data_IF_955119898502
#
_entry.id   IF_955119898502
#
_cell.length_a   1.000
_cell.length_b   1.000
_cell.length_c   1.000
_cell.angle_alpha   90.00
_cell.angle_beta   90.00
_cell.angle_gamma   90.00
#
_symmetry.space_group_name_H-M   'P 1'
#
loop_
_entity.id
_entity.type
_entity.pdbx_description
1 polymer ?
#
# COMPACT_ATOMS: atom_id res chain seq x y z
N UNK A 1 -96.20 0.33 0.30
CA UNK A 1 -95.03 1.64 0.68
C UNK A 1 -94.19 0.87 1.06
N UNK A 2 -92.83 0.74 0.67
CA UNK A 2 -91.18 1.13 0.86
C UNK A 2 -90.43 1.55 -0.21
N UNK A 3 -89.72 2.83 -0.45
CA UNK A 3 -89.18 4.02 -1.15
C UNK A 3 -87.80 2.90 -1.51
N UNK A 4 -87.84 2.98 -2.82
CA UNK A 4 -86.13 2.18 -3.49
C UNK A 4 -85.47 3.93 -3.09
N UNK A 5 -84.79 3.55 -2.12
CA UNK A 5 -83.44 4.73 -2.34
C UNK A 5 -82.31 4.54 -3.18
N UNK A 6 -82.43 5.63 -4.01
CA UNK A 6 -81.18 5.58 -5.32
C UNK A 6 -79.73 5.34 -4.81
N UNK A 7 -79.38 4.00 -5.25
CA UNK A 7 -77.50 3.60 -4.49
C UNK A 7 -76.72 4.76 -6.11
N UNK A 8 -77.04 5.44 -6.29
CA UNK A 8 -76.28 6.16 -7.59
C UNK A 8 -74.72 7.31 -7.01
N UNK A 9 -75.08 7.55 -5.60
CA UNK A 9 -73.79 7.86 -4.88
C UNK A 9 -73.16 6.98 -4.43
N UNK A 10 -73.51 6.38 -4.21
CA UNK A 10 -72.45 5.20 -3.40
C UNK A 10 -71.69 4.59 -4.22
N UNK A 11 -72.30 3.84 -5.39
CA UNK A 11 -71.52 3.11 -6.93
C UNK A 11 -69.95 4.34 -6.94
N UNK A 12 -70.46 5.40 -7.49
CA UNK A 12 -69.67 6.41 -7.64
C UNK A 12 -68.56 6.47 -6.50
N UNK A 13 -68.50 6.73 -5.37
CA UNK A 13 -67.67 6.75 -3.83
C UNK A 13 -66.59 5.66 -4.48
N UNK A 14 -66.93 4.24 -4.74
CA UNK A 14 -66.95 3.22 -4.79
C UNK A 14 -65.30 2.88 -5.62
N UNK A 15 -65.62 3.64 -7.12
CA UNK A 15 -65.07 3.70 -7.90
C UNK A 15 -63.77 4.29 -7.86
N UNK A 16 -64.82 5.93 -7.30
CA UNK A 16 -63.37 7.07 -6.96
C UNK A 16 -61.84 6.35 -5.96
N UNK A 17 -62.62 5.90 -5.12
CA UNK A 17 -61.89 4.98 -4.06
C UNK A 17 -60.88 4.03 -5.06
N UNK A 18 -61.17 2.97 -6.12
CA UNK A 18 -60.31 2.59 -6.60
C UNK A 18 -59.48 2.86 -7.74
N UNK A 19 -60.12 3.94 -8.07
CA UNK A 19 -59.22 4.73 -8.86
C UNK A 19 -58.03 4.98 -8.18
N UNK A 20 -58.48 6.07 -7.09
CA UNK A 20 -57.75 6.50 -6.20
C UNK A 20 -56.61 5.44 -5.78
N UNK A 21 -56.95 4.27 -5.46
CA UNK A 21 -56.06 3.10 -4.58
C UNK A 21 -54.98 2.80 -6.21
N UNK A 22 -55.97 2.81 -7.17
CA UNK A 22 -54.89 2.22 -8.24
C UNK A 22 -54.06 3.67 -8.76
N UNK A 23 -53.99 3.99 -8.69
CA UNK A 23 -53.02 5.80 -8.73
C UNK A 23 -51.54 5.40 -7.81
N UNK A 24 -52.48 5.30 -6.62
CA UNK A 24 -51.63 5.31 -5.21
C UNK A 24 -50.52 4.21 -5.73
N UNK A 25 -51.09 3.08 -5.89
CA UNK A 25 -50.20 1.86 -6.69
C UNK A 25 -49.21 2.41 -7.64
N UNK A 26 -49.82 2.66 -8.44
CA UNK A 26 -49.24 3.20 -9.74
C UNK A 26 -48.01 4.06 -9.69
N UNK A 27 -48.26 4.99 -8.68
CA UNK A 27 -47.24 5.81 -8.22
C UNK A 27 -45.96 5.23 -7.40
N UNK A 28 -46.03 4.59 -6.80
CA UNK A 28 -45.60 3.68 -5.98
C UNK A 28 -44.74 2.69 -6.40
N UNK A 29 -45.02 2.30 -7.42
CA UNK A 29 -44.69 0.84 -8.27
C UNK A 29 -43.94 1.58 -9.18
N UNK A 30 -43.90 3.45 -10.18
CA UNK A 30 -42.80 3.66 -10.77
C UNK A 30 -42.00 4.83 -10.08
N UNK A 31 -42.17 4.97 -8.66
CA UNK A 31 -40.89 4.96 -7.83
C UNK A 31 -39.72 3.67 -7.36
N UNK A 32 -40.29 3.19 -7.37
CA UNK A 32 -39.48 1.62 -6.98
C UNK A 32 -38.91 1.30 -8.28
N UNK A 33 -39.23 1.60 -9.40
CA UNK A 33 -38.82 1.12 -10.52
C UNK A 33 -37.72 2.45 -11.43
N UNK A 34 -37.94 3.49 -11.02
CA UNK A 34 -36.92 4.20 -11.51
C UNK A 34 -35.78 4.04 -9.97
N UNK A 35 -36.17 3.62 -8.87
CA UNK A 35 -34.81 3.70 -7.99
C UNK A 35 -34.24 2.29 -8.49
N UNK A 36 -34.80 1.26 -8.70
CA UNK A 36 -34.32 -0.29 -9.80
C UNK A 36 -33.24 -0.22 -10.41
N UNK A 37 -33.66 1.07 -11.42
CA UNK A 37 -33.64 1.45 -12.46
C UNK A 37 -31.91 2.50 -12.44
N UNK A 38 -32.08 3.50 -11.20
CA UNK A 38 -30.74 3.71 -10.85
C UNK A 38 -30.03 3.17 -10.21
N UNK A 39 -30.06 2.51 -9.64
CA UNK A 39 -28.95 1.01 -8.91
C UNK A 39 -28.38 0.29 -9.78
N UNK A 40 -29.23 -0.42 -10.83
CA UNK A 40 -28.95 -0.70 -12.20
C UNK A 40 -27.32 0.02 -12.76
N UNK A 41 -28.41 1.03 -13.06
CA UNK A 41 -27.05 1.60 -13.39
C UNK A 41 -25.80 1.88 -12.82
N UNK A 42 -26.12 2.75 -11.81
CA UNK A 42 -24.91 2.89 -10.55
C UNK A 42 -23.78 1.29 -10.61
N UNK A 43 -24.63 0.10 -10.44
CA UNK A 43 -23.73 -0.99 -10.08
C UNK A 43 -23.10 -0.94 -11.56
N UNK A 44 -23.66 -1.06 -12.93
CA UNK A 44 -22.84 -1.20 -14.35
C UNK A 44 -21.89 -0.06 -14.59
N UNK A 45 -22.00 1.18 -14.07
CA UNK A 45 -21.10 1.65 -13.91
C UNK A 45 -19.41 2.12 -13.35
N UNK A 46 -20.13 1.13 -11.84
CA UNK A 46 -19.19 0.80 -11.08
C UNK A 46 -18.08 -0.25 -11.43
N UNK A 47 -18.83 -1.29 -12.36
CA UNK A 47 -18.29 -2.57 -12.98
C UNK A 47 -17.44 -1.97 -14.12
N UNK A 48 -18.08 -1.03 -14.75
CA UNK A 48 -17.10 -0.35 -15.96
C UNK A 48 -15.68 0.28 -15.23
N UNK A 49 -16.02 1.02 -14.90
CA UNK A 49 -14.92 1.68 -14.09
C UNK A 49 -13.65 0.80 -13.27
N UNK A 50 -14.39 -0.54 -12.76
CA UNK A 50 -13.52 -1.34 -12.12
C UNK A 50 -12.74 -2.70 -13.61
N UNK A 51 -13.49 -2.55 -14.81
CA UNK A 51 -12.62 -2.73 -15.56
C UNK A 51 -11.91 -2.20 -16.38
N UNK A 52 -11.47 -0.73 -16.43
CA UNK A 52 -11.11 0.14 -16.93
C UNK A 52 -9.71 -0.20 -15.62
N UNK A 53 -10.02 -0.31 -14.61
CA UNK A 53 -8.73 -0.45 -13.37
C UNK A 53 -7.99 -1.43 -13.64
N UNK A 54 -8.77 -2.54 -14.23
CA UNK A 54 -7.40 -3.74 -14.80
C UNK A 54 -6.95 -3.12 -16.07
N UNK A 55 -7.30 -2.60 -17.04
CA UNK A 55 -7.04 -2.53 -18.13
C UNK A 55 -5.79 -1.44 -17.92
N UNK A 56 -5.71 -0.34 -16.98
CA UNK A 56 -4.44 -0.03 -16.41
C UNK A 56 -3.52 -0.98 -16.09
N UNK A 57 -4.01 -2.17 -14.98
CA UNK A 57 -3.32 -3.03 -14.19
C UNK A 57 -2.38 -3.84 -16.08
N UNK A 58 -3.01 -3.82 -16.51
CA UNK A 58 -2.55 -4.74 -18.10
C UNK A 58 -1.47 -3.76 -19.07
N UNK A 59 -1.92 -2.48 -19.00
CA UNK A 59 -0.44 -1.63 -19.35
C UNK A 59 0.24 -1.06 -18.86
N UNK A 60 0.35 -1.25 -17.21
CA UNK A 60 1.02 -1.21 -16.47
C UNK A 60 2.27 -2.52 -16.22
N UNK A 61 1.93 -3.59 -16.24
CA UNK A 61 2.35 -4.77 -16.88
C UNK A 61 3.28 -4.60 -17.72
N UNK A 62 2.63 -4.45 -19.13
CA UNK A 62 3.28 -4.42 -20.26
C UNK A 62 4.21 -3.35 -20.00
N UNK A 63 3.70 -2.30 -19.30
CA UNK A 63 5.10 -1.25 -19.27
C UNK A 63 6.28 -1.75 -18.51
N UNK A 64 6.21 -2.16 -17.76
CA UNK A 64 7.26 -3.53 -16.29
C UNK A 64 8.10 -3.75 -17.39
N UNK A 65 7.14 -5.03 -17.91
CA UNK A 65 8.13 -6.02 -19.31
C UNK A 65 8.67 -4.85 -19.86
N UNK A 66 8.11 -4.17 -20.75
CA UNK A 66 8.97 -3.39 -21.90
C UNK A 66 10.71 -2.99 -20.98
N UNK A 67 10.25 -2.29 -19.68
CA UNK A 67 10.97 -1.33 -19.44
C UNK A 67 12.51 -3.07 -18.59
N UNK A 68 12.18 -4.10 -18.49
CA UNK A 68 12.88 -4.81 -18.13
C UNK A 68 13.55 -5.93 -19.22
N UNK A 69 13.23 -5.49 -20.38
CA UNK A 69 13.48 -5.90 -21.76
C UNK A 69 14.74 -5.01 -22.00
N UNK A 70 14.08 -3.39 -22.28
CA UNK A 70 15.03 -2.77 -22.40
C UNK A 70 16.49 -1.85 -21.32
N UNK A 71 16.26 -2.41 -20.19
CA UNK A 71 17.20 -2.41 -19.38
C UNK A 71 17.07 -3.29 -18.16
N UNK A 72 17.92 -5.07 -18.23
CA UNK A 72 17.75 -5.71 -17.68
C UNK A 72 18.50 -5.56 -16.13
N UNK A 73 19.70 -4.91 -16.07
CA UNK A 73 20.51 -4.73 -15.13
C UNK A 73 20.25 -3.64 -13.88
N UNK A 74 19.58 -2.64 -14.61
CA UNK A 74 19.20 -1.82 -13.23
C UNK A 74 17.57 -1.29 -13.30
N UNK A 75 17.09 -1.14 -12.15
CA UNK A 75 15.75 -0.46 -12.33
C UNK A 75 16.05 1.04 -12.00
N UNK A 76 15.29 1.67 -12.79
CA UNK A 76 15.78 3.68 -12.34
C UNK A 76 14.43 4.25 -12.55
N UNK A 77 14.67 5.72 -11.82
CA UNK A 77 13.42 6.11 -12.44
C UNK A 77 13.38 6.90 -13.87
N UNK A 78 14.16 7.12 -14.77
CA UNK A 78 14.16 7.53 -15.72
C UNK A 78 13.41 6.01 -16.93
N UNK A 79 13.41 5.04 -16.36
CA UNK A 79 12.80 4.05 -16.99
C UNK A 79 11.22 4.94 -17.29
N UNK A 80 10.55 3.63 -18.39
CA UNK A 80 8.87 4.30 -18.98
C UNK A 80 7.73 3.70 -17.46
N UNK A 81 8.09 3.09 -17.02
CA UNK A 81 7.58 2.81 -15.86
C UNK A 81 7.30 3.57 -14.80
N UNK A 82 8.39 4.42 -14.28
CA UNK A 82 8.52 5.49 -13.55
C UNK A 82 7.93 6.90 -14.06
N UNK A 83 8.03 7.18 -15.06
CA UNK A 83 6.92 8.12 -16.11
C UNK A 83 5.59 8.43 -15.83
N UNK A 84 5.03 7.36 -15.74
CA UNK A 84 3.57 7.51 -15.70
C UNK A 84 2.99 7.46 -13.70
N UNK A 85 2.90 8.61 -13.34
CA UNK A 85 2.07 9.06 -11.82
C UNK A 85 1.15 10.01 -12.79
N UNK A 86 0.61 10.77 -13.50
CA UNK A 86 0.37 11.56 -13.68
C UNK A 86 -0.17 11.57 -15.39
N UNK A 87 -0.52 10.81 -16.13
CA UNK A 87 -0.78 10.31 -17.60
C UNK A 87 -2.43 9.95 -17.48
N UNK A 88 -2.88 11.03 -17.80
CA UNK A 88 -4.52 10.41 -17.87
C UNK A 88 -4.83 10.38 -19.45
N UNK A 89 -5.15 8.39 -19.32
CA UNK A 89 -5.94 7.99 -20.73
C UNK A 89 -7.06 8.09 -20.92
N UNK A 90 -7.84 8.77 -21.44
CA UNK A 90 -8.67 8.84 -22.01
C UNK A 90 -9.64 7.54 -22.92
N UNK A 91 -10.73 7.06 -21.96
CA UNK A 91 -11.59 6.23 -22.28
C UNK A 91 -13.18 6.03 -22.55
N UNK A 92 -14.11 5.26 -23.06
CA UNK A 92 -14.99 5.16 -23.20
C UNK A 92 -15.56 5.98 -22.13
N UNK A 93 -16.43 7.68 -21.84
CA UNK A 93 -17.12 8.41 -20.79
C UNK A 93 -16.20 8.14 -19.83
N UNK A 94 -15.20 8.22 -19.77
CA UNK A 94 -14.03 8.13 -18.45
C UNK A 94 -12.32 8.62 -18.88
N UNK A 95 -12.17 8.47 -17.65
CA UNK A 95 -10.39 8.37 -17.51
C UNK A 95 -9.80 7.61 -16.70
N UNK A 96 -8.79 7.04 -16.85
CA UNK A 96 -7.92 6.32 -16.76
C UNK A 96 -6.37 6.48 -15.94
N UNK A 97 -6.12 6.60 -14.87
CA UNK A 97 -4.56 6.96 -14.60
C UNK A 97 -3.60 6.02 -13.63
N UNK A 98 -2.40 6.18 -13.45
CA UNK A 98 -2.11 4.90 -12.93
C UNK A 98 -0.65 5.23 -12.26
N UNK A 99 -0.21 5.07 -11.11
CA UNK A 99 1.37 5.75 -10.71
C UNK A 99 1.61 3.99 -10.08
N UNK A 100 3.04 3.60 -10.89
CA UNK A 100 4.04 2.60 -10.05
C UNK A 100 4.69 3.20 -9.43
N UNK A 101 5.22 2.44 -8.17
CA UNK A 101 6.27 2.93 -7.07
C UNK A 101 7.15 1.45 -7.23
N UNK A 102 8.41 1.97 -6.90
CA UNK A 102 9.05 0.73 -6.47
C UNK A 102 9.45 0.29 -5.16
N UNK A 103 8.41 -0.58 -4.33
CA UNK A 103 8.82 -1.83 -3.11
C UNK A 103 9.69 -2.09 -3.09
N UNK A 104 10.87 -1.98 -3.64
CA UNK A 104 12.23 -1.99 -2.65
C UNK A 104 12.93 -0.87 -2.81
N UNK A 105 12.08 0.59 -2.78
CA UNK A 105 12.76 1.90 -2.47
C UNK A 105 12.02 2.27 -0.74
N UNK A 106 12.06 1.17 -0.06
CA UNK A 106 11.58 1.13 1.32
C UNK A 106 12.28 -0.08 2.46
N UNK A 107 12.11 -0.29 4.06
CA UNK A 107 12.33 -0.89 4.38
C UNK A 107 11.28 -1.61 4.54
N UNK A 108 11.59 -3.40 4.08
CA UNK A 108 10.35 -4.29 4.29
C UNK A 108 10.27 -4.41 5.28
N UNK A 109 9.00 -4.50 6.45
CA UNK A 109 8.89 -5.15 7.27
C UNK A 109 8.97 -6.06 7.71
N UNK A 110 8.64 -6.95 6.77
CA UNK A 110 8.85 -8.29 6.56
C UNK A 110 10.19 -9.09 6.66
N UNK A 111 11.00 -8.35 6.22
CA UNK A 111 12.36 -8.64 6.10
C UNK A 111 12.75 -8.92 8.45
N UNK A 112 12.26 -7.84 9.11
CA UNK A 112 12.42 -8.56 10.90
C UNK A 112 12.09 -9.79 10.97
N UNK A 113 11.64 -10.76 10.34
CA UNK A 113 10.99 -12.29 10.47
C UNK A 113 12.64 -12.99 10.09
N UNK A 114 13.62 -12.72 9.45
CA UNK A 114 14.78 -13.93 9.21
C UNK A 114 15.14 -13.54 10.47
N UNK A 115 15.81 -14.90 10.89
CA UNK A 115 16.14 -15.74 11.78
C UNK A 115 17.18 -14.96 12.04
N UNK A 116 18.01 -14.27 13.49
CA UNK A 116 19.36 -13.83 13.78
C UNK A 116 20.15 -15.19 12.84
N UNK A 117 21.66 -14.49 12.59
CA UNK A 117 22.64 -15.92 12.57
C UNK A 117 23.04 -16.09 13.48
N UNK A 118 22.98 -17.54 13.47
CA UNK A 118 23.20 -18.56 14.66
C UNK A 118 24.60 -18.25 15.35
N UNK A 119 25.49 -17.42 14.60
CA UNK A 119 26.74 -17.33 15.88
C UNK A 119 26.70 -15.53 16.30
N UNK A 120 25.88 -14.81 15.93
CA UNK A 120 25.78 -13.37 16.00
C UNK A 120 25.28 -13.15 17.40
N UNK A 121 26.57 -12.15 18.00
CA UNK A 121 26.04 -11.48 19.39
C UNK A 121 24.52 -10.66 19.29
N UNK A 122 23.81 -10.48 18.77
CA UNK A 122 22.67 -9.76 18.50
C UNK A 122 21.49 -11.34 17.90
N UNK A 123 20.64 -10.60 19.15
CA UNK A 123 19.66 -11.74 18.70
C UNK A 123 18.68 -11.51 17.90
N UNK A 124 18.67 -10.43 17.13
CA UNK A 124 18.02 -10.06 15.85
C UNK A 124 19.39 -9.80 15.01
N UNK A 125 18.06 -9.61 13.38
CA UNK A 125 18.54 -9.07 12.48
C UNK A 125 19.02 -7.65 11.98
N UNK A 126 19.98 -7.15 10.80
CA UNK A 126 19.72 -6.08 10.19
C UNK A 126 18.61 -4.86 9.50
N UNK A 127 17.30 -5.71 9.67
CA UNK A 127 16.39 -5.32 9.72
C UNK A 127 15.58 -4.59 10.82
N UNK A 128 15.92 -4.99 11.92
CA UNK A 128 15.10 -4.58 13.26
C UNK A 128 15.95 -3.59 13.42
N UNK A 129 17.50 -4.02 13.50
CA UNK A 129 18.64 -2.44 13.79
C UNK A 129 18.38 -1.25 12.60
N UNK A 130 17.68 -1.09 11.89
CA UNK A 130 17.03 -0.30 10.56
C UNK A 130 15.93 0.18 10.96
N UNK A 131 15.17 -0.83 11.33
CA UNK A 131 13.92 0.32 11.57
C UNK A 131 13.83 0.65 13.42
N UNK A 132 14.81 0.19 13.80
CA UNK A 132 15.05 1.10 15.50
C UNK A 132 15.22 2.39 15.07
N UNK A 133 17.17 1.95 14.68
CA UNK A 133 17.85 3.56 14.18
C UNK A 133 16.54 4.51 13.17
N UNK A 134 16.13 3.80 12.34
CA UNK A 134 15.07 4.74 11.48
C UNK A 134 13.82 5.83 12.04
N UNK A 135 13.13 4.55 13.22
CA UNK A 135 12.67 5.50 14.30
C UNK A 135 13.35 6.67 15.37
N UNK A 136 14.24 6.30 15.75
CA UNK A 136 15.00 7.23 16.68
C UNK A 136 15.22 8.41 15.84
N UNK A 137 15.72 8.52 14.97
CA UNK A 137 16.28 9.68 13.72
C UNK A 137 14.90 10.14 13.22
N UNK A 138 13.69 9.57 12.95
CA UNK A 138 12.16 10.77 12.82
C UNK A 138 11.92 11.48 13.46
N UNK A 139 12.19 12.93 12.89
CA UNK A 139 11.93 14.28 14.31
C UNK A 139 10.27 13.98 14.18
N UNK A 140 10.35 15.01 15.62
CA UNK A 140 8.78 14.91 15.99
C UNK A 140 8.03 13.79 16.34
N UNK A 141 8.24 12.41 16.40
CA UNK A 141 7.65 10.70 16.12
C UNK A 141 7.00 10.99 17.89
N UNK A 142 5.41 11.22 17.61
CA UNK A 142 4.54 11.41 18.31
C UNK A 142 4.14 10.29 18.97
N UNK A 143 4.85 8.86 19.44
CA UNK A 143 4.78 7.80 19.90
C UNK A 143 4.28 7.48 21.40
N UNK A 144 3.24 6.94 21.94
CA UNK A 144 3.58 6.91 23.55
C UNK A 144 4.54 5.99 24.16
N UNK A 145 5.22 4.98 23.12
CA UNK A 145 6.13 4.15 23.72
C UNK A 145 7.29 4.55 23.15
N UNK A 146 8.66 3.62 24.20
CA UNK A 146 9.98 3.82 23.40
C UNK A 146 9.82 3.44 21.66
N UNK A 147 11.12 4.03 20.95
CA UNK A 147 11.51 3.40 19.76
C UNK A 147 11.74 2.34 20.04
N UNK A 148 12.43 1.19 20.69
CA UNK A 148 13.17 0.04 21.10
C UNK A 148 11.79 -0.68 21.25
N UNK A 149 10.80 -0.17 21.81
CA UNK A 149 9.26 -1.20 22.31
C UNK A 149 8.91 -0.79 20.72
N UNK A 150 8.70 0.04 20.14
CA UNK A 150 8.28 -0.13 19.01
C UNK A 150 8.69 -0.89 18.19
N UNK A 151 10.13 -1.08 17.44
CA UNK A 151 10.50 -2.19 17.22
C UNK A 151 11.04 -3.46 17.50
N UNK A 152 11.28 -3.73 18.57
CA UNK A 152 10.63 -4.91 19.19
C UNK A 152 9.12 -5.36 19.40
N UNK A 153 8.46 -4.42 19.16
CA UNK A 153 6.90 -5.15 19.32
C UNK A 153 6.64 -5.41 17.80
N UNK A 154 7.57 -5.25 16.68
CA UNK A 154 7.14 -5.35 15.69
C UNK A 154 8.16 -6.67 14.93
N UNK A 155 9.17 -7.00 15.76
CA UNK A 155 9.87 -8.10 15.75
C UNK A 155 8.97 -9.06 16.04
N UNK A 156 8.48 -9.24 17.49
CA UNK A 156 7.81 -10.17 17.94
C UNK A 156 6.42 -10.54 17.37
N UNK A 157 5.50 -9.73 16.51
CA UNK A 157 4.43 -9.59 15.72
C UNK A 157 5.11 -10.58 14.77
N UNK A 158 6.11 -10.65 13.96
CA UNK A 158 6.39 -11.43 12.96
C UNK A 158 6.86 -12.95 13.26
N UNK A 159 7.46 -12.69 14.49
CA UNK A 159 7.84 -14.00 14.34
C UNK A 159 7.40 -15.15 14.90
N UNK A 160 7.97 -16.72 15.13
CA UNK A 160 6.81 -17.73 14.73
C UNK A 160 6.87 -18.00 16.31
N UNK A 161 7.19 -17.40 17.33
CA UNK A 161 7.28 -17.68 18.37
C UNK A 161 6.38 -17.15 19.51
N UNK A 162 5.92 -17.51 20.68
CA UNK A 162 5.30 -16.35 21.60
C UNK A 162 5.96 -15.85 22.97
N UNK A 163 7.37 -15.67 22.80
CA UNK A 163 8.36 -15.21 23.48
C UNK A 163 8.54 -13.98 23.42
N UNK A 164 7.90 -12.94 24.02
CA UNK A 164 8.36 -11.26 24.13
C UNK A 164 10.00 -10.94 24.20
N UNK A 165 10.24 -10.41 23.31
CA UNK A 165 11.37 -9.91 22.62
C UNK A 165 11.83 -8.72 24.20
N UNK A 166 12.67 -8.87 24.88
CA UNK A 166 12.62 -7.27 25.31
C UNK A 166 11.60 -6.38 26.04
N UNK A 167 11.28 -5.25 25.30
CA UNK A 167 10.32 -4.50 25.21
C UNK A 167 9.33 -4.53 25.00
N UNK A 168 9.35 -5.93 23.59
CA UNK A 168 8.25 -6.32 22.48
C UNK A 168 6.76 -6.50 23.32
N UNK A 169 5.82 -6.93 22.57
CA UNK A 169 4.91 -7.40 23.01
C UNK A 169 4.54 -8.84 21.88
N UNK A 170 3.72 -9.48 22.69
CA UNK A 170 3.37 -11.19 22.31
C UNK A 170 1.69 -10.84 22.79
N UNK A 171 1.07 -12.31 22.53
CA UNK A 171 -0.23 -12.43 23.19
C UNK A 171 -0.73 -11.98 24.53
N UNK A 172 0.25 -11.43 25.69
CA UNK A 172 -0.96 -11.27 26.98
C UNK A 172 -0.75 -9.94 26.54
N UNK A 173 0.14 -8.79 25.95
CA UNK A 173 -0.45 -7.60 25.31
C UNK A 173 -1.41 -7.11 24.85
N UNK A 174 -1.52 -8.29 23.74
CA UNK A 174 -2.65 -7.71 23.06
C UNK A 174 -3.95 -8.39 23.22
N UNK A 175 -4.01 -9.38 24.26
CA UNK A 175 -5.63 -10.03 24.68
C UNK A 175 -5.69 -9.06 25.54
N UNK A 176 -5.14 -8.41 26.27
CA UNK A 176 -4.82 -7.19 27.53
C UNK A 176 -6.01 -5.93 27.33
N UNK A 177 -6.29 -5.48 25.83
CA UNK A 177 -6.99 -4.71 25.39
C UNK A 177 -8.55 -4.47 25.39
N UNK A 178 -8.88 -3.45 25.71
CA UNK A 178 -10.38 -3.24 25.36
C UNK A 178 -11.28 -4.88 24.27
N UNK A 179 -10.45 -4.11 22.94
CA UNK A 179 -10.90 -5.62 22.13
C UNK A 179 -9.87 -6.21 21.59
N UNK A 180 -9.52 -7.04 22.10
CA UNK A 180 -8.46 -8.30 22.42
C UNK A 180 -8.07 -9.00 21.08
N UNK A 181 -7.12 -8.79 20.89
CA UNK A 181 -6.79 -10.32 19.41
C UNK A 181 -5.36 -11.00 19.80
N UNK A 182 -5.21 -11.57 19.02
CA UNK A 182 -3.43 -12.53 19.18
C UNK A 182 -2.43 -11.76 18.23
N UNK A 183 -1.15 -11.84 18.48
CA UNK A 183 -0.38 -11.59 17.30
C UNK A 183 -0.27 -12.69 16.22
N UNK A 184 -0.02 -11.68 15.45
CA UNK A 184 0.06 -12.47 14.00
C UNK A 184 0.98 -13.44 13.96
N UNK A 185 2.26 -13.73 14.48
CA UNK A 185 3.59 -14.72 14.70
C UNK A 185 3.74 -15.19 13.47
N UNK A 186 3.40 -13.85 12.17
CA UNK A 186 3.62 -14.39 10.64
C UNK A 186 3.95 -12.95 9.79
N UNK A 187 4.40 -13.38 8.89
CA UNK A 187 4.51 -12.17 7.90
C UNK A 187 3.29 -11.02 7.92
N UNK A 188 3.46 -9.83 7.92
CA UNK A 188 2.66 -8.96 7.24
C UNK A 188 2.15 -9.28 5.96
N UNK A 189 0.57 -8.76 5.60
CA UNK A 189 0.11 -8.89 4.34
C UNK A 189 -0.26 -7.97 3.87
N UNK A 190 0.02 -6.36 4.79
CA UNK A 190 -0.34 -5.06 4.20
C UNK A 190 0.03 -4.35 5.30
N UNK A 191 0.86 -3.16 5.28
CA UNK A 191 1.37 -1.82 5.83
C UNK A 191 0.02 -1.45 6.91
N UNK A 192 -1.15 -1.65 6.92
CA UNK A 192 -2.13 -1.35 8.17
C UNK A 192 -2.23 -2.26 8.78
N UNK A 193 -1.71 -3.37 8.57
CA UNK A 193 -1.79 -4.19 10.26
C UNK A 193 -0.57 -3.69 11.38
N UNK A 194 0.35 -2.64 11.06
CA UNK A 194 1.37 -2.24 11.73
C UNK A 194 0.62 -0.93 12.88
N UNK A 195 -0.58 -0.96 12.50
CA UNK A 195 -1.70 0.06 13.28
C UNK A 195 -1.83 -1.26 14.32
N UNK A 196 -1.56 -2.52 14.10
CA UNK A 196 -2.30 -3.38 15.60
C UNK A 196 -0.99 -3.83 16.28
N UNK A 197 -0.40 -3.09 16.00
CA UNK A 197 1.49 -3.31 16.89
C UNK A 197 1.49 -2.08 18.19
N UNK A 198 1.93 -2.19 18.87
CA UNK A 198 1.93 -1.76 20.03
C UNK A 198 3.10 -0.63 19.57
N UNK A 199 2.63 0.73 20.15
CA UNK A 199 3.39 1.87 19.47
C UNK A 199 2.74 2.57 18.59
N UNK A 200 2.12 1.88 17.60
CA UNK A 200 1.77 2.55 16.41
C UNK A 200 0.49 3.06 16.09
N UNK A 201 0.75 3.89 16.91
CA UNK A 201 -0.61 5.16 16.26
C UNK A 201 -0.67 5.88 15.26
N UNK A 202 -1.94 6.62 14.74
CA UNK A 202 -1.78 6.87 13.57
C UNK A 202 -1.09 8.00 13.22
N UNK A 203 -0.78 9.00 14.37
CA UNK A 203 0.46 9.94 13.90
C UNK A 203 1.67 9.73 13.71
N UNK A 204 1.83 8.22 14.55
CA UNK A 204 3.20 7.48 14.51
C UNK A 204 3.12 6.70 13.01
N UNK A 205 2.22 6.36 12.66
CA UNK A 205 2.12 5.83 11.35
C UNK A 205 2.25 6.67 9.99
N UNK A 206 1.74 8.18 9.85
CA UNK A 206 1.90 9.15 8.93
C UNK A 206 3.33 9.27 9.32
N UNK A 207 4.18 9.17 9.83
CA UNK A 207 5.70 10.11 9.74
C UNK A 207 6.81 8.67 9.49
N UNK A 208 5.94 6.96 9.68
CA UNK A 208 7.08 5.93 9.32
C UNK A 208 6.42 5.63 7.68
N UNK A 209 5.10 5.93 7.38
CA UNK A 209 4.53 5.12 6.45
C UNK A 209 5.55 5.78 5.19
N UNK A 210 6.48 7.07 4.91
CA UNK A 210 6.78 7.11 3.87
C UNK A 210 8.29 6.30 3.48
N UNK A 211 9.03 5.93 4.84
CA UNK A 211 10.20 4.96 4.67
C UNK A 211 9.78 3.27 5.19
N UNK A 212 8.80 2.82 5.51
CA UNK A 212 8.50 1.59 5.31
C UNK A 212 7.42 0.86 4.11
N UNK A 213 7.56 -0.47 4.02
CA UNK A 213 6.51 -1.33 3.25
C UNK A 213 6.48 -2.68 3.55
N UNK A 214 5.31 -3.30 3.19
CA UNK A 214 5.63 -4.57 3.40
C UNK A 214 5.09 -5.21 1.83
N UNK A 215 6.20 -6.88 1.42
CA UNK A 215 6.29 -7.47 0.42
C UNK A 215 4.93 -8.87 0.99
N UNK A 216 4.29 -8.79 0.15
CA UNK A 216 3.46 -10.26 0.69
C UNK A 216 4.49 -11.40 0.55
N UNK A 217 4.24 -12.20 1.53
CA UNK A 217 5.26 -13.56 0.94
C UNK A 217 6.96 -13.42 0.79
N UNK A 218 7.11 -12.36 1.19
CA UNK A 218 8.91 -11.86 1.18
C UNK A 218 9.16 -11.33 1.82
N UNK A 219 10.33 -11.75 2.42
CA UNK A 219 11.18 -11.16 3.81
C UNK A 219 12.57 -10.40 2.87
N UNK A 220 12.67 -10.46 1.99
CA UNK A 220 13.47 -9.91 1.15
C UNK A 220 13.80 -8.19 1.17
N UNK A 221 15.11 -8.14 1.67
CA UNK A 221 15.55 -6.97 2.56
C UNK A 221 16.90 -6.55 1.30
N UNK A 222 16.18 -5.67 0.34
CA UNK A 222 17.41 -5.25 -0.61
C UNK A 222 17.16 -3.97 -0.84
N UNK A 223 17.38 -3.03 -0.99
CA UNK A 223 16.88 -1.46 -1.32
C UNK A 223 17.68 -1.07 -2.72
N UNK A 224 16.92 -0.67 -3.15
CA UNK A 224 16.69 -0.15 -4.84
C UNK A 224 17.55 1.36 -4.96
N UNK A 225 18.53 0.77 -4.54
CA UNK A 225 19.51 2.35 -4.62
C UNK A 225 19.33 3.71 -5.59
N UNK A 226 18.69 3.43 -6.82
CA UNK A 226 18.26 3.85 -7.63
C UNK A 226 16.54 4.48 -7.69
N UNK A 227 15.87 4.38 -7.04
CA UNK A 227 14.33 4.90 -7.04
C UNK A 227 14.24 5.31 -5.20
N UNK A 228 15.65 5.35 -4.91
CA UNK A 228 15.07 6.26 -3.58
C UNK A 228 15.12 7.12 -3.66
N UNK A 229 13.83 8.35 -3.45
CA UNK A 229 13.96 9.81 -3.38
C UNK A 229 14.83 10.28 -2.15
N UNK A 230 14.86 11.60 -2.09
CA UNK A 230 15.48 12.46 -1.29
C UNK A 230 14.81 12.47 0.06
N UNK A 231 13.48 12.36 0.34
CA UNK A 231 12.43 12.59 1.65
C UNK A 231 12.54 10.84 2.27
N UNK A 232 13.43 9.69 1.65
CA UNK A 232 13.71 8.37 1.91
C UNK A 232 15.07 8.33 2.17
N UNK A 233 16.10 9.73 2.07
CA UNK A 233 17.61 9.31 2.74
C UNK A 233 17.95 9.05 4.19
N UNK A 234 16.76 9.05 5.14
CA UNK A 234 16.61 8.79 6.26
C UNK A 234 16.88 6.92 6.77
N UNK A 235 16.49 6.15 5.36
CA UNK A 235 16.81 4.78 5.47
C UNK A 235 18.03 4.38 4.75
N UNK A 236 19.20 5.39 4.33
CA UNK A 236 20.38 5.61 4.36
C UNK A 236 21.04 4.92 5.46
N UNK A 237 21.21 5.85 5.91
CA UNK A 237 21.00 6.93 7.35
C UNK A 237 21.32 5.89 8.13
N UNK A 238 19.88 5.42 8.77
CA UNK A 238 19.20 3.81 9.29
C UNK A 238 20.26 2.75 8.87
N UNK A 239 20.55 2.68 8.06
CA UNK A 239 20.95 1.08 7.67
C UNK A 239 22.78 1.33 7.36
N UNK A 240 23.37 2.30 7.03
CA UNK A 240 25.09 2.66 7.14
C UNK A 240 25.52 3.71 8.02
N UNK A 241 26.33 2.72 8.89
CA UNK A 241 27.29 3.60 9.89
C UNK A 241 27.83 4.82 9.90
N UNK A 242 27.83 5.62 10.62
CA UNK A 242 27.97 7.17 9.81
C UNK A 242 27.61 7.71 9.15
N UNK A 243 27.06 7.50 8.23
CA UNK A 243 26.12 8.21 7.17
C UNK A 243 25.20 8.96 7.60
N UNK A 244 25.41 10.31 7.97
CA UNK A 244 24.17 11.37 8.50
C UNK A 244 22.99 11.64 7.05
N UNK A 245 22.27 11.90 8.14
CA UNK A 245 21.14 12.27 6.79
C UNK A 245 21.41 13.50 5.68
N UNK A 246 22.44 14.27 6.23
CA UNK A 246 22.44 15.06 4.62
C UNK A 246 23.71 14.50 4.05
N UNK A 247 24.25 13.55 4.70
CA UNK A 247 25.24 12.52 3.66
C UNK A 247 24.08 11.41 2.72
N UNK A 248 23.15 11.26 3.26
CA UNK A 248 22.87 10.14 2.81
C UNK A 248 21.67 10.94 1.27
N UNK A 249 21.20 12.43 1.93
CA UNK A 249 20.57 13.54 0.70
C UNK A 249 21.58 13.50 -0.29
N UNK A 250 22.90 14.03 0.15
CA UNK A 250 23.73 14.01 -1.08
C UNK A 250 24.10 13.10 -1.71
N UNK A 251 24.11 11.47 -1.48
CA UNK A 251 24.40 10.66 -2.04
C UNK A 251 22.97 10.53 -3.05
N UNK A 252 22.20 10.86 -2.37
CA UNK A 252 21.16 10.71 -3.40
C UNK A 252 21.08 11.61 -5.04
N UNK A 253 21.13 12.87 -4.44
CA UNK A 253 21.54 14.34 -4.89
C UNK A 253 22.53 13.64 -5.95
N UNK A 254 23.34 13.50 -5.85
CA UNK A 254 24.79 12.87 -6.95
C UNK A 254 24.63 11.37 -7.72
N UNK A 255 23.47 10.78 -7.60
CA UNK A 255 22.67 9.48 -8.08
C UNK A 255 22.96 10.39 -9.97
N UNK A 256 23.38 9.70 -10.83
CA UNK A 256 23.44 9.92 -11.77
C UNK A 256 21.38 10.10 -12.41
N UNK A 257 21.15 10.90 -13.22
CA UNK A 257 19.63 10.41 -14.06
C UNK A 257 19.52 9.03 -14.66
N UNK A 258 20.39 8.47 -15.34
CA UNK A 258 20.26 6.95 -15.65
C UNK A 258 20.85 6.14 -14.27
N UNK A 259 20.40 6.53 -12.95
CA UNK A 259 20.96 5.64 -11.88
C UNK A 259 22.61 5.14 -11.72
N UNK A 260 22.77 4.62 -10.88
CA UNK A 260 24.00 4.22 -11.10
C UNK A 260 24.11 2.52 -11.53
N UNK A 261 25.57 2.66 -12.49
CA UNK A 261 25.66 1.17 -13.00
C UNK A 261 26.08 0.35 -12.37
N UNK A 262 26.57 0.70 -11.21
CA UNK A 262 27.24 -0.66 -10.45
C UNK A 262 26.59 -0.19 -8.47
N UNK A 263 26.69 -1.13 -7.96
CA UNK A 263 26.62 -1.32 -6.44
C UNK A 263 28.16 -0.54 -5.99
N UNK A 264 29.13 -0.50 -6.42
CA UNK A 264 29.96 -0.50 -6.14
C UNK A 264 30.45 1.22 -6.33
N UNK A 265 29.95 1.55 -7.12
CA UNK A 265 29.57 3.27 -7.44
C UNK A 265 28.60 3.65 -6.38
N UNK A 266 27.83 3.60 -5.96
CA UNK A 266 27.06 3.81 -5.00
C UNK A 266 27.58 3.68 -3.88
N UNK A 267 28.51 2.98 -2.75
CA UNK A 267 29.37 2.79 -2.06
C UNK A 267 30.64 3.93 -2.15
N UNK A 268 31.30 4.18 -3.03
CA UNK A 268 31.94 5.25 -3.32
C UNK A 268 31.47 6.35 -2.90
N UNK A 269 30.27 7.04 -3.58
CA UNK A 269 29.43 7.92 -3.13
C UNK A 269 28.90 7.93 -1.30
N UNK A 270 28.67 7.10 -1.16
CA UNK A 270 28.98 7.06 0.17
C UNK A 270 30.00 7.18 1.47
N UNK A 271 31.04 6.06 0.79
CA UNK A 271 32.46 6.75 1.74
C UNK A 271 33.08 8.11 1.58
N UNK A 272 32.41 9.21 0.29
CA UNK A 272 32.99 10.20 0.34
C UNK A 272 32.10 11.16 1.08
N UNK A 273 30.73 10.27 1.64
CA UNK A 273 29.72 11.23 2.44
C UNK A 273 30.32 10.46 3.76
N UNK A 274 31.31 10.12 4.58
CA UNK A 274 31.63 9.56 6.04
C UNK A 274 31.04 8.22 6.17
N UNK A 275 30.20 7.69 4.93
CA UNK A 275 29.31 6.59 5.67
C UNK A 275 30.86 5.00 5.76
N UNK A 276 30.98 4.33 6.70
CA UNK A 276 32.02 4.02 7.01
C UNK A 276 31.21 2.31 6.94
N UNK A 277 31.76 1.29 7.26
CA UNK A 277 31.42 -0.68 7.71
C UNK A 277 30.65 -1.06 6.27
N UNK A 278 30.82 -0.05 4.89
CA UNK A 278 29.83 -0.25 3.84
C UNK A 278 29.81 -2.28 3.47
N UNK A 279 31.05 -2.58 3.84
CA UNK A 279 31.19 -4.29 3.17
C UNK A 279 29.73 -5.23 4.40
N UNK A 280 30.06 -4.60 5.33
CA UNK A 280 28.56 -5.29 6.04
C UNK A 280 27.37 -5.02 5.91
N UNK A 281 27.27 -4.26 4.88
CA UNK A 281 25.36 -3.70 4.86
C UNK A 281 25.45 -3.97 3.05
N UNK A 282 26.63 -4.21 2.15
CA UNK A 282 26.25 -4.18 0.67
C UNK A 282 25.21 -5.63 0.14
N UNK A 283 24.82 -6.30 1.11
CA UNK A 283 24.08 -7.14 0.63
C UNK A 283 22.43 -6.74 0.30
N UNK A 284 22.40 -5.55 1.60
CA UNK A 284 21.52 -5.32 2.18
C UNK A 284 20.78 -4.55 0.67
N UNK A 285 21.45 -3.56 -0.44
CA UNK A 285 21.25 -2.68 -1.50
C UNK A 285 21.43 -3.41 -3.00
N UNK A 286 20.87 -2.85 -3.48
CA UNK A 286 20.75 -3.45 -5.11
C UNK A 286 20.71 -1.43 -5.64
N UNK A 287 20.69 -2.41 -7.51
CA UNK A 287 20.45 -1.41 -8.35
C UNK A 287 19.08 -2.08 -9.13
N UNK A 288 18.81 -3.34 -8.78
CA UNK A 288 17.65 -3.97 -9.36
C UNK A 288 16.33 -4.29 -8.44
N UNK A 289 15.32 -3.79 -8.89
CA UNK A 289 14.01 -4.37 -8.12
C UNK A 289 13.19 -5.11 -9.20
N UNK A 290 12.86 -6.04 -8.40
CA UNK A 290 11.60 -7.15 -8.67
C UNK A 290 9.83 -6.82 -8.02
N UNK A 291 10.12 -5.67 -6.98
CA UNK A 291 8.74 -5.77 -6.60
C UNK A 291 8.03 -3.94 -7.04
N UNK A 292 6.74 -4.51 -7.05
CA UNK A 292 6.47 -2.96 -7.44
C UNK A 292 4.60 -2.74 -6.79
N UNK A 293 4.44 -1.05 -6.61
CA UNK A 293 2.97 -1.21 -6.56
C UNK A 293 3.06 -0.34 -7.30
N UNK A 294 1.21 -0.69 -7.49
CA UNK A 294 0.74 0.13 -8.54
C UNK A 294 -0.34 0.70 -8.21
N UNK A 295 -0.92 1.84 -8.15
CA UNK A 295 -2.20 2.62 -7.79
C UNK A 295 -2.51 3.12 -9.14
N UNK A 296 -4.03 2.64 -9.16
CA UNK A 296 -5.21 2.62 -10.34
C UNK A 296 -5.77 3.65 -10.00
N UNK A 297 -6.58 4.45 -11.03
CA UNK A 297 -7.82 5.06 -10.91
C UNK A 297 -8.43 5.30 -12.22
N UNK A 298 -9.46 5.16 -12.15
CA UNK A 298 -10.56 5.04 -13.26
C UNK A 298 -11.73 5.80 -12.76
N UNK A 299 -12.30 6.78 -13.34
CA UNK A 299 -13.15 7.33 -13.37
C UNK A 299 -14.04 7.13 -14.99
N UNK A 300 -15.90 6.73 -14.34
CA UNK A 300 -16.70 6.61 -15.38
C UNK A 300 -17.78 7.27 -15.13
N UNK A 301 -17.85 8.59 -16.09
CA UNK A 301 -18.80 9.59 -15.34
C UNK A 301 -18.54 9.95 -14.01
N UNK A 302 -19.32 10.02 -12.86
CA UNK A 302 -19.40 10.21 -11.96
C UNK A 302 -19.12 9.72 -10.99
N UNK A 303 -18.65 8.18 -10.84
CA UNK A 303 -18.02 6.94 -10.24
C UNK A 303 -16.41 7.17 -10.32
N UNK A 304 -15.77 6.79 -9.19
CA UNK A 304 -14.39 6.59 -9.11
C UNK A 304 -14.41 4.98 -8.71
N UNK A 305 -13.64 4.43 -9.11
CA UNK A 305 -12.80 3.49 -8.43
C UNK A 305 -11.62 3.52 -8.53
N UNK A 306 -11.09 2.96 -7.56
CA UNK A 306 -9.57 3.16 -6.82
C UNK A 306 -8.88 1.60 -6.67
N UNK A 307 -7.95 0.89 -7.20
CA UNK A 307 -7.25 0.09 -6.89
C UNK A 307 -5.57 -0.21 -6.99
N UNK A 308 -5.39 -0.40 -5.70
CA UNK A 308 -3.85 -1.21 -5.31
C UNK A 308 -3.35 -2.59 -5.38
N UNK A 309 -2.34 -2.56 -6.49
CA UNK A 309 -2.00 -3.69 -7.10
C UNK A 309 -0.28 -3.83 -6.57
N UNK A 310 -0.40 -5.46 -6.25
CA UNK A 310 1.41 -5.39 -6.00
C UNK A 310 1.71 -6.60 -6.85
N UNK A 311 2.63 -6.02 -7.49
CA UNK A 311 3.31 -6.77 -8.87
C UNK A 311 4.99 -7.15 -8.51
N UNK A 312 4.97 -8.84 -8.82
CA UNK A 312 6.28 -9.28 -8.70
C UNK A 312 6.84 -9.48 -9.93
N UNK A 313 7.66 -8.35 -10.79
CA UNK A 313 8.29 -8.59 -11.67
C UNK A 313 9.71 -9.73 -11.72
N UNK A 314 10.08 -10.32 -12.11
CA UNK A 314 10.79 -11.47 -12.12
C UNK A 314 11.10 -12.36 -13.47
N UNK A 315 12.06 -12.56 -14.24
CA UNK A 315 12.34 -13.20 -15.58
C UNK A 315 11.96 -12.68 -16.56
N UNK A 316 11.43 -11.44 -16.54
CA UNK A 316 10.83 -11.25 -18.02
C UNK A 316 8.99 -11.31 -17.65
N UNK A 317 8.86 -11.72 -16.64
CA UNK A 317 7.18 -12.23 -16.52
C UNK A 317 6.97 -11.11 -15.29
N UNK A 318 5.96 -10.93 -15.16
CA UNK A 318 5.02 -9.73 -14.61
C UNK A 318 3.97 -10.77 -13.51
N UNK A 319 3.63 -11.01 -12.53
CA UNK A 319 2.42 -11.61 -11.46
C UNK A 319 2.30 -10.87 -10.97
N UNK A 320 0.76 -10.82 -10.36
CA UNK A 320 -0.33 -10.17 -9.46
C UNK A 320 0.11 -10.78 -8.18
N UNK A 321 1.01 -10.60 -7.25
CA UNK A 321 0.31 -10.47 -5.95
C UNK A 321 -0.57 -10.76 -4.97
N UNK A 322 -1.50 -9.43 -5.06
CA UNK A 322 -2.57 -9.08 -4.46
C UNK A 322 -2.99 -7.79 -4.87
N UNK A 323 -4.19 -7.98 -5.10
CA UNK A 323 -5.28 -6.45 -5.25
C UNK A 323 -5.91 -6.04 -3.88
N UNK A 324 -5.80 -4.42 -4.00
CA UNK A 324 -6.60 -4.06 -2.44
C UNK A 324 -7.72 -3.74 -3.67
N UNK A 325 -9.02 -2.74 -3.21
CA UNK A 325 -9.99 -2.48 -3.78
C UNK A 325 -10.23 -1.31 -2.57
N UNK A 326 -10.49 -0.14 -3.35
CA UNK A 326 -10.65 0.96 -2.44
C UNK A 326 -9.38 1.64 -1.85
N UNK A 327 -9.58 2.73 -1.14
CA UNK A 327 -9.00 3.26 -0.35
C UNK A 327 -7.84 4.72 -0.93
N UNK A 328 -8.46 6.03 -0.67
CA UNK A 328 -7.20 7.15 -1.01
C UNK A 328 -6.26 7.10 0.42
N UNK A 329 -5.00 6.58 -0.04
CA UNK A 329 -3.98 6.76 0.49
C UNK A 329 -3.29 8.24 -0.05
#
# INVERSE_FOLDING_TARGET
MVKQQSSRGAALVIVLFIVALAAILAVEMSANLMVQVQKSTNLQGHQQAKWYAYGAEELAIKGLIQSKKDDADKTTLDQVWATQGDASYPVDNGTLSGKITDLQACLNLNALAIAPEENSASKTNPAHKALFALLENIEDLPADESEETMADSVFDWLDENSITYRSGAEEDEYLSRDFPYMTANSLFASTSELRLVKGFNPLVMEKVLPYVCVIPGSTLLSINVNTLIPEQALILSALIESLSLSGAEAVIGARPQTGFDTIDEFFEQVKQQGGTNTDSVKSLFSIKSEYFKLQTQANFVDLRFSMTTLLHAKDGDVTILARKFGGVQ
#
